data_IF_519870928887
#
_entry.id   IF_519870928887
#
_cell.length_a   1.000
_cell.length_b   1.000
_cell.length_c   1.000
_cell.angle_alpha   90.00
_cell.angle_beta   90.00
_cell.angle_gamma   90.00
#
_symmetry.space_group_name_H-M   'P 1'
#
loop_
_entity.id
_entity.type
_entity.pdbx_description
1 polymer ?
#
# COMPACT_ATOMS: atom_id res chain seq x y z
N UNK A 1 -3.57 -19.40 -43.66
CA UNK A 1 -4.27 -18.82 -43.18
C UNK A 1 -3.25 -18.77 -41.66
N UNK A 2 -2.30 -17.32 -41.70
CA UNK A 2 -1.04 -17.73 -40.48
C UNK A 2 -1.75 -17.13 -39.45
N UNK A 3 -1.57 -18.70 -38.25
CA UNK A 3 -1.60 -18.53 -37.46
C UNK A 3 -1.20 -17.10 -36.59
N UNK A 4 -1.48 -16.12 -35.97
CA UNK A 4 -1.84 -15.16 -35.55
C UNK A 4 -1.22 -15.91 -34.00
N UNK A 5 -0.39 -16.32 -33.69
CA UNK A 5 -0.31 -16.69 -32.30
C UNK A 5 -0.52 -15.05 -31.58
N UNK A 6 -1.38 -15.87 -30.27
CA UNK A 6 -1.55 -14.47 -29.70
C UNK A 6 -0.36 -13.92 -28.69
N UNK A 7 0.54 -12.63 -29.45
CA UNK A 7 1.28 -12.18 -29.10
C UNK A 7 1.15 -12.48 -27.36
N UNK A 8 2.15 -12.44 -26.49
CA UNK A 8 2.31 -12.92 -25.40
C UNK A 8 1.93 -11.28 -24.49
N UNK A 9 1.43 -10.87 -24.06
CA UNK A 9 1.08 -9.54 -23.13
C UNK A 9 2.61 -9.25 -22.78
N UNK A 10 3.06 -8.48 -22.77
CA UNK A 10 4.14 -7.54 -22.04
C UNK A 10 3.90 -7.95 -20.07
N UNK A 11 4.56 -8.01 -19.82
CA UNK A 11 4.90 -8.26 -18.17
C UNK A 11 4.17 -7.09 -17.42
N UNK A 12 3.08 -7.33 -16.85
CA UNK A 12 2.89 -6.07 -15.89
C UNK A 12 3.79 -5.57 -14.65
N UNK A 13 4.08 -4.35 -14.39
CA UNK A 13 4.67 -3.92 -13.34
C UNK A 13 3.39 -3.04 -12.26
N UNK A 14 3.55 -3.38 -11.15
CA UNK A 14 2.45 -2.59 -10.07
C UNK A 14 3.01 -1.94 -9.15
N UNK A 15 3.58 -0.54 -9.33
CA UNK A 15 4.27 -0.13 -8.12
C UNK A 15 3.06 0.45 -7.25
N UNK A 16 2.90 -0.60 -5.86
CA UNK A 16 2.11 -0.03 -4.83
C UNK A 16 2.84 0.85 -3.73
N UNK A 17 2.00 1.89 -3.65
CA UNK A 17 2.39 2.80 -2.41
C UNK A 17 1.44 1.79 -1.41
N UNK A 18 2.25 1.71 -0.27
CA UNK A 18 1.58 1.33 0.92
C UNK A 18 0.14 2.18 1.27
N UNK A 19 0.85 2.85 1.86
CA UNK A 19 -0.05 4.24 2.55
C UNK A 19 -1.39 4.82 2.22
N UNK A 20 -2.55 4.37 2.41
CA UNK A 20 -3.65 5.12 1.98
C UNK A 20 -3.99 4.24 0.95
N UNK A 21 -3.30 3.13 0.43
CA UNK A 21 -3.73 2.73 -1.34
C UNK A 21 -4.30 0.99 -0.81
N UNK A 22 -2.72 0.16 0.05
CA UNK A 22 -3.42 -1.11 0.45
C UNK A 22 -3.01 -1.50 1.98
N UNK A 23 -2.99 -0.30 2.79
CA UNK A 23 -2.50 -0.24 3.99
C UNK A 23 -3.35 0.96 4.41
N UNK A 24 -4.52 0.80 5.27
CA UNK A 24 -5.24 2.10 5.83
C UNK A 24 -4.72 2.28 7.26
N UNK A 25 -3.80 2.54 6.94
CA UNK A 25 -2.94 3.24 8.33
C UNK A 25 -1.83 3.79 7.99
N UNK A 26 -1.50 4.87 8.90
CA UNK A 26 -0.16 5.76 8.61
C UNK A 26 0.94 5.58 9.80
N UNK A 27 1.45 4.29 9.95
CA UNK A 27 2.11 4.64 11.39
C UNK A 27 3.08 6.07 11.64
N UNK A 28 3.87 6.94 10.36
CA UNK A 28 4.07 7.95 10.91
C UNK A 28 3.61 8.89 10.88
N UNK A 29 2.34 9.17 10.89
CA UNK A 29 1.44 10.14 11.09
C UNK A 29 0.92 9.98 12.38
N UNK A 30 0.81 9.16 12.55
CA UNK A 30 -0.12 8.50 13.87
C UNK A 30 -1.54 8.20 13.47
N UNK A 31 -1.69 7.92 12.15
CA UNK A 31 -3.79 7.99 11.61
C UNK A 31 -3.86 5.96 11.56
N UNK A 32 -5.41 6.40 12.53
CA UNK A 32 -5.84 4.94 11.93
C UNK A 32 -6.97 5.37 11.15
N UNK A 33 -7.48 4.25 10.73
CA UNK A 33 -8.58 3.63 9.90
C UNK A 33 -9.47 4.99 9.80
N UNK A 34 -10.46 5.31 10.62
CA UNK A 34 -11.77 6.13 10.74
C UNK A 34 -11.20 7.44 10.38
N UNK A 35 -9.88 8.26 10.82
CA UNK A 35 -9.27 9.34 10.84
C UNK A 35 -8.57 9.60 9.13
N UNK A 36 -8.02 8.28 8.31
CA UNK A 36 -7.75 7.82 7.10
C UNK A 36 -8.99 8.53 6.69
N UNK A 37 -10.28 7.29 6.93
CA UNK A 37 -11.60 7.59 5.96
C UNK A 37 -12.16 9.46 5.82
N UNK A 38 -12.21 10.13 7.12
CA UNK A 38 -12.23 11.36 7.08
C UNK A 38 -11.59 12.21 6.54
N UNK A 39 -9.99 11.99 6.13
CA UNK A 39 -8.73 12.38 5.43
C UNK A 39 -9.35 12.52 4.02
N UNK A 40 -9.42 11.27 3.32
CA UNK A 40 -9.96 10.62 2.11
C UNK A 40 -11.04 11.26 1.50
N UNK A 41 -11.97 11.61 1.65
CA UNK A 41 -12.91 12.13 1.81
C UNK A 41 -13.14 13.37 0.86
N UNK A 42 -12.85 13.99 1.68
CA UNK A 42 -12.68 15.65 1.27
C UNK A 42 -11.95 15.72 0.49
N UNK A 43 -10.89 14.92 -0.22
CA UNK A 43 -9.68 14.61 -1.59
C UNK A 43 -10.86 14.82 -2.78
N UNK A 44 -12.06 14.34 -2.46
CA UNK A 44 -13.02 13.81 -3.46
C UNK A 44 -14.04 14.24 -3.85
N UNK A 45 -14.51 15.26 -2.83
CA UNK A 45 -15.77 16.14 -2.80
C UNK A 45 -15.54 17.34 -3.10
N UNK A 46 -15.94 18.56 -4.25
CA UNK A 46 -15.74 19.21 -4.80
C UNK A 46 -17.06 20.78 -4.85
N UNK A 47 -16.71 21.65 -4.22
CA UNK A 47 -17.35 22.82 -4.13
C UNK A 47 -17.10 23.84 -4.85
N UNK A 48 -17.65 25.19 -4.73
CA UNK A 48 -17.21 26.34 -4.70
C UNK A 48 -17.61 27.58 -3.54
N UNK A 49 -16.78 28.57 -3.65
CA UNK A 49 -17.39 29.84 -2.83
C UNK A 49 -18.53 30.42 -2.78
N UNK A 50 -19.42 30.76 -1.49
CA UNK A 50 -20.72 31.02 -1.58
C UNK A 50 -20.20 32.61 -1.06
N UNK A 51 -19.17 33.32 -0.80
CA UNK A 51 -19.06 34.76 -0.10
C UNK A 51 -18.08 35.08 -1.01
N UNK A 52 -17.86 36.13 -1.32
CA UNK A 52 -16.96 36.89 -1.99
C UNK A 52 -15.98 37.58 -1.18
N UNK A 53 -16.18 37.61 0.03
CA UNK A 53 -15.15 38.01 1.24
C UNK A 53 -13.94 37.10 1.35
N UNK A 54 -12.35 37.72 0.83
CA UNK A 54 -11.51 37.24 0.66
C UNK A 54 -10.55 36.79 1.99
N UNK A 55 -11.45 37.31 2.95
CA UNK A 55 -11.07 37.01 4.59
C UNK A 55 -11.41 36.04 4.81
N UNK A 56 -12.71 34.94 4.79
CA UNK A 56 -13.60 33.76 4.68
C UNK A 56 -14.33 33.44 3.48
N UNK A 57 -13.66 32.80 2.65
CA UNK A 57 -14.60 32.52 1.83
C UNK A 57 -15.05 30.93 2.48
N UNK A 58 -16.60 31.18 2.34
CA UNK A 58 -17.56 29.84 2.68
C UNK A 58 -17.72 29.30 1.63
N UNK A 59 -16.95 27.91 1.46
CA UNK A 59 -16.97 26.63 0.62
C UNK A 59 -18.82 25.92 1.03
N UNK A 60 -19.06 25.65 -0.03
CA UNK A 60 -20.36 24.55 -0.13
C UNK A 60 -20.53 23.76 -1.18
N UNK A 61 -20.43 22.25 -0.94
CA UNK A 61 -20.69 21.20 -1.55
C UNK A 61 -21.23 21.77 -2.93
N UNK A 62 -21.21 21.78 -4.35
CA UNK A 62 -22.48 22.03 -5.49
C UNK A 62 -22.65 20.84 -6.14
N UNK A 63 -21.57 19.45 -6.31
CA UNK A 63 -21.95 18.44 -7.39
C UNK A 63 -21.71 17.19 -6.06
N UNK A 64 -22.71 16.32 -6.17
CA UNK A 64 -22.81 15.59 -5.28
C UNK A 64 -22.18 14.27 -5.76
N UNK A 65 -21.11 13.58 -4.87
CA UNK A 65 -20.56 12.80 -5.44
C UNK A 65 -19.14 12.49 -5.03
N UNK A 66 -18.17 11.65 -5.63
CA UNK A 66 -16.88 11.65 -5.27
C UNK A 66 -16.02 11.26 -6.57
N UNK A 67 -14.77 12.28 -6.67
CA UNK A 67 -14.42 12.46 -7.92
C UNK A 67 -12.85 12.25 -7.89
N UNK A 68 -12.33 11.80 -8.85
CA UNK A 68 -10.83 11.80 -8.34
C UNK A 68 -10.14 12.94 -9.48
N UNK A 69 -10.43 14.14 -9.98
CA UNK A 69 -10.95 15.06 -10.40
C UNK A 69 -12.02 15.84 -10.57
N UNK A 70 -11.60 17.50 -10.55
CA UNK A 70 -12.85 18.15 -10.54
C UNK A 70 -13.92 18.06 -11.63
N UNK A 71 -15.09 17.81 -11.29
CA UNK A 71 -16.15 17.33 -12.51
C UNK A 71 -16.66 18.44 -13.76
N UNK A 72 -16.16 19.57 -13.10
CA UNK A 72 -16.74 21.09 -13.58
C UNK A 72 -15.09 21.87 -13.46
N UNK A 73 -15.18 23.01 -14.41
CA UNK A 73 -14.09 23.78 -14.70
C UNK A 73 -14.67 24.42 -12.96
N UNK A 74 -13.47 25.41 -12.46
CA UNK A 74 -13.47 25.96 -11.36
C UNK A 74 -13.82 25.59 -9.95
N UNK A 75 -14.56 24.21 -10.15
CA UNK A 75 -14.71 23.66 -8.71
C UNK A 75 -13.24 23.58 -7.61
N UNK A 76 -13.11 23.54 -6.64
CA UNK A 76 -12.35 23.36 -5.71
C UNK A 76 -12.66 21.81 -4.38
N UNK A 77 -11.71 21.19 -4.37
CA UNK A 77 -12.04 19.72 -3.37
C UNK A 77 -11.99 20.72 -1.92
N UNK A 78 -12.59 19.79 -1.04
CA UNK A 78 -13.26 20.38 0.40
C UNK A 78 -11.39 20.87 0.99
N UNK A 79 -10.71 19.33 0.55
CA UNK A 79 -9.18 19.63 1.22
C UNK A 79 -8.42 20.65 0.23
N UNK A 80 -8.39 20.93 -0.38
CA UNK A 80 -7.71 21.94 -1.58
C UNK A 80 -8.26 23.49 -0.93
N UNK A 81 -9.63 23.42 -0.65
CA UNK A 81 -10.13 24.61 0.31
C UNK A 81 -9.36 24.96 1.40
N UNK A 82 -9.61 23.62 2.62
CA UNK A 82 -9.11 23.88 4.02
C UNK A 82 -7.27 24.04 3.91
N UNK A 83 -6.30 23.64 2.91
CA UNK A 83 -5.31 23.79 3.03
C UNK A 83 -4.54 24.75 1.92
N UNK A 84 -5.53 25.18 1.14
CA UNK A 84 -4.91 26.35 0.11
C UNK A 84 -5.44 27.94 0.66
N UNK A 85 -6.40 28.19 1.08
CA UNK A 85 -7.42 28.90 1.12
C UNK A 85 -7.32 29.59 2.54
N UNK A 86 -7.75 28.05 3.69
CA UNK A 86 -8.39 28.83 5.28
C UNK A 86 -6.43 28.60 5.83
N UNK A 87 -5.98 27.77 5.34
CA UNK A 87 -4.51 27.52 6.20
C UNK A 87 -3.63 27.52 5.16
N UNK A 88 -3.35 27.83 4.89
CA UNK A 88 -1.98 27.73 3.87
C UNK A 88 -0.65 27.70 3.85
N UNK A 89 0.26 27.07 3.06
CA UNK A 89 1.55 26.95 3.62
C UNK A 89 2.36 27.94 3.22
N UNK A 90 3.46 27.99 3.27
CA UNK A 90 4.39 29.19 3.22
C UNK A 90 5.94 28.03 2.58
N UNK A 91 6.33 29.01 1.39
CA UNK A 91 7.70 28.40 1.00
C UNK A 91 8.72 29.22 1.88
N UNK A 92 9.44 28.33 2.17
CA UNK A 92 10.72 29.33 2.47
C UNK A 92 10.91 30.29 0.87
N UNK A 93 12.06 31.10 0.62
CA UNK A 93 12.86 31.32 -0.60
C UNK A 93 14.02 30.89 -0.69
N UNK A 94 14.81 30.85 -2.29
CA UNK A 94 15.35 30.10 -2.17
C UNK A 94 16.92 30.42 -1.87
N UNK A 95 17.34 31.50 -1.23
CA UNK A 95 18.08 32.08 -0.62
C UNK A 95 17.84 32.36 1.04
N UNK A 96 16.71 31.82 1.41
CA UNK A 96 15.99 31.96 2.59
C UNK A 96 17.59 31.82 3.95
N UNK A 97 17.48 32.52 4.77
CA UNK A 97 18.26 32.56 6.39
C UNK A 97 17.69 30.90 6.93
N UNK A 98 18.40 30.39 7.86
CA UNK A 98 18.23 28.83 8.43
C UNK A 98 17.13 29.73 9.70
N UNK A 99 17.07 30.88 10.04
CA UNK A 99 15.99 31.34 10.71
C UNK A 99 14.91 31.59 10.47
N UNK A 100 14.94 31.76 8.82
CA UNK A 100 13.65 31.85 7.64
C UNK A 100 12.55 30.77 7.94
N UNK A 101 13.86 29.35 7.28
CA UNK A 101 13.58 27.91 7.38
C UNK A 101 12.69 28.04 8.28
N UNK A 102 12.97 27.67 9.51
CA UNK A 102 12.57 26.91 11.09
C UNK A 102 11.32 27.76 11.15
N UNK A 103 11.30 29.63 10.86
CA UNK A 103 10.37 30.29 10.73
C UNK A 103 8.63 29.97 10.16
N UNK A 104 9.49 29.65 8.75
CA UNK A 104 8.46 28.97 7.77
C UNK A 104 7.80 27.56 8.02
N UNK A 105 8.85 26.44 8.82
CA UNK A 105 8.48 24.85 9.50
C UNK A 105 7.24 25.51 10.56
N UNK A 106 7.53 26.18 11.73
CA UNK A 106 6.96 26.00 12.47
C UNK A 106 5.38 26.71 12.07
N UNK A 107 5.64 27.85 11.09
CA UNK A 107 4.31 28.28 10.52
C UNK A 107 3.69 27.35 9.53
N UNK A 108 4.20 26.49 9.32
CA UNK A 108 3.49 25.15 8.57
C UNK A 108 3.12 24.27 9.28
N UNK A 109 3.88 23.83 10.27
CA UNK A 109 3.29 22.81 11.24
C UNK A 109 2.09 23.40 11.85
N UNK A 110 1.66 24.98 12.24
CA UNK A 110 0.53 25.04 12.94
C UNK A 110 -0.47 25.07 11.88
N UNK A 111 -0.20 25.51 10.55
CA UNK A 111 -1.56 25.52 9.61
C UNK A 111 -1.60 24.00 9.66
N UNK A 112 -0.93 23.05 9.25
CA UNK A 112 -1.01 21.55 9.43
C UNK A 112 -2.16 20.69 10.48
N UNK A 113 -1.29 21.31 11.50
CA UNK A 113 -2.37 21.29 12.73
C UNK A 113 -3.92 21.96 12.74
N UNK A 114 -4.04 22.75 12.00
CA UNK A 114 -5.16 23.84 12.01
C UNK A 114 -6.54 23.00 10.99
N UNK A 115 -5.88 22.46 9.91
CA UNK A 115 -6.06 21.97 8.49
C UNK A 115 -6.42 20.48 9.21
N UNK A 116 -5.77 19.47 9.76
CA UNK A 116 -6.19 18.41 10.18
C UNK A 116 -7.35 18.28 11.02
N UNK A 117 -7.29 19.29 11.84
CA UNK A 117 -9.11 19.61 12.65
C UNK A 117 -9.91 19.37 12.16
N UNK A 118 -9.82 20.17 10.45
CA UNK A 118 -11.22 20.29 9.58
C UNK A 118 -11.22 18.97 9.40
N UNK A 119 -10.11 18.30 8.49
CA UNK A 119 -10.33 17.00 7.91
C UNK A 119 -10.65 16.02 8.38
N UNK A 120 -10.14 16.10 9.78
CA UNK A 120 -10.35 14.34 10.71
C UNK A 120 -12.01 14.83 11.06
N UNK A 121 -12.54 15.40 10.26
CA UNK A 121 -13.98 15.60 11.07
C UNK A 121 -15.22 15.59 10.04
N UNK A 122 -14.58 15.82 9.02
CA UNK A 122 -15.29 16.52 7.31
C UNK A 122 -16.56 16.03 7.70
N UNK A 123 -17.30 14.39 8.29
CA UNK A 123 -18.64 13.98 8.15
C UNK A 123 -19.32 14.08 9.26
N UNK A 124 -18.80 14.84 10.17
CA UNK A 124 -19.20 15.47 11.78
C UNK A 124 -20.56 16.08 11.39
N UNK A 125 -21.71 15.80 12.12
CA UNK A 125 -22.65 16.85 12.34
C UNK A 125 -22.41 18.71 12.14
N UNK A 126 -22.99 19.12 11.60
CA UNK A 126 -22.65 20.85 11.26
C UNK A 126 -21.13 21.01 10.00
N UNK A 127 -20.54 19.89 9.63
CA UNK A 127 -19.61 20.10 8.83
C UNK A 127 -20.03 19.71 6.97
N UNK A 128 -19.16 20.52 6.53
CA UNK A 128 -19.81 20.02 5.03
C UNK A 128 -19.70 19.24 4.15
N UNK A 129 -18.84 18.22 4.66
CA UNK A 129 -19.26 16.69 4.41
C UNK A 129 -20.28 15.79 5.40
N UNK A 130 -20.92 16.45 5.91
CA UNK A 130 -22.59 15.86 7.00
C UNK A 130 -22.99 14.71 5.90
N UNK A 131 -23.75 15.17 4.76
CA UNK A 131 -24.41 14.32 3.77
C UNK A 131 -23.42 13.04 3.29
N UNK A 132 -22.51 12.98 3.40
CA UNK A 132 -21.29 11.64 3.15
C UNK A 132 -21.26 10.59 4.33
N UNK A 133 -21.84 10.99 5.52
CA UNK A 133 -21.87 10.09 6.67
C UNK A 133 -21.70 8.82 6.73
N UNK A 134 -23.23 8.63 5.80
CA UNK A 134 -23.27 7.30 5.51
C UNK A 134 -22.27 6.75 4.57
N UNK A 135 -21.45 7.32 3.74
CA UNK A 135 -20.92 6.75 3.13
C UNK A 135 -19.27 6.72 3.72
N UNK A 136 -18.96 7.48 4.74
CA UNK A 136 -17.69 7.01 5.85
C UNK A 136 -18.02 5.63 6.94
N UNK A 137 -19.46 5.38 6.95
CA UNK A 137 -19.76 4.06 7.86
C UNK A 137 -19.45 3.33 7.04
N UNK A 138 -19.94 3.22 5.66
CA UNK A 138 -20.29 1.90 4.54
C UNK A 138 -18.90 1.76 4.69
N UNK A 139 -17.75 2.43 4.27
CA UNK A 139 -15.99 2.73 3.99
C UNK A 139 -15.74 1.07 5.19
N UNK A 140 -16.49 2.35 6.71
CA UNK A 140 -15.39 1.67 8.10
C UNK A 140 -15.57 0.41 7.87
N UNK A 141 -17.27 -0.11 7.72
CA UNK A 141 -17.82 -1.38 8.36
C UNK A 141 -17.28 -2.34 6.54
N UNK A 142 -16.61 -1.43 5.60
CA UNK A 142 -16.38 -2.90 4.25
C UNK A 142 -14.90 -3.48 4.94
N UNK A 143 -14.01 -2.73 5.59
CA UNK A 143 -13.05 -2.51 6.46
C UNK A 143 -12.71 -3.29 7.87
N UNK A 144 -14.22 -3.34 8.19
CA UNK A 144 -13.92 -4.28 9.48
C UNK A 144 -13.28 -5.67 9.55
N UNK A 145 -12.88 -6.47 10.65
CA UNK A 145 -12.86 -7.57 10.34
C UNK A 145 -14.39 -8.19 10.61
N UNK A 146 -14.53 -9.64 10.26
CA UNK A 146 -15.58 -10.07 10.48
C UNK A 146 -15.85 -10.52 12.12
N UNK A 147 -16.98 -10.66 12.63
CA UNK A 147 -17.11 -10.65 13.65
C UNK A 147 -16.69 -11.64 14.93
N UNK A 148 -16.18 -13.22 14.48
CA UNK A 148 -15.60 -14.15 14.73
C UNK A 148 -14.24 -13.39 14.57
N UNK A 149 -13.33 -12.89 14.66
CA UNK A 149 -12.17 -12.59 14.53
C UNK A 149 -12.23 -11.61 16.32
N UNK A 150 -13.11 -11.26 16.16
CA UNK A 150 -13.39 -11.00 17.88
C UNK A 150 -13.21 -11.55 19.52
N UNK A 151 -13.16 -13.17 18.92
CA UNK A 151 -13.41 -13.58 20.23
C UNK A 151 -12.42 -15.08 20.35
N UNK A 152 -11.09 -14.70 19.02
CA UNK A 152 -10.23 -16.03 18.38
C UNK A 152 -10.53 -16.46 17.79
N UNK A 153 -11.86 -17.07 17.26
CA UNK A 153 -12.31 -18.09 16.61
C UNK A 153 -12.00 -18.07 15.02
N UNK A 154 -10.95 -18.43 14.57
CA UNK A 154 -10.67 -18.32 13.48
C UNK A 154 -11.12 -18.95 12.26
N UNK A 155 -11.62 -17.98 11.15
CA UNK A 155 -12.67 -18.51 10.18
C UNK A 155 -12.12 -19.56 9.31
N UNK A 156 -12.38 -20.81 9.65
CA UNK A 156 -12.55 -22.25 8.86
C UNK A 156 -10.78 -22.67 8.16
N UNK A 157 -10.10 -22.11 8.12
CA UNK A 157 -8.69 -22.21 7.22
C UNK A 157 -8.39 -23.51 7.98
N UNK A 158 -7.88 -24.90 7.75
CA UNK A 158 -7.41 -26.05 8.44
C UNK A 158 -5.82 -25.60 8.91
N UNK A 159 -5.56 -24.74 8.05
CA UNK A 159 -4.28 -24.42 8.65
C UNK A 159 -4.15 -22.72 8.70
N UNK A 160 -4.29 -22.46 9.78
CA UNK A 160 -4.06 -20.63 10.30
C UNK A 160 -2.47 -20.64 11.16
N UNK A 161 -1.79 -20.13 10.40
CA UNK A 161 -0.84 -19.18 11.35
C UNK A 161 -0.93 -18.51 12.01
N UNK A 162 -0.47 -18.50 13.15
CA UNK A 162 -0.43 -17.69 14.52
C UNK A 162 0.61 -16.44 14.21
N UNK A 163 -0.20 -15.01 14.21
CA UNK A 163 0.19 -13.63 13.51
C UNK A 163 1.81 -13.54 14.40
N UNK A 164 2.30 -12.66 13.88
CA UNK A 164 3.39 -11.72 14.81
C UNK A 164 2.42 -10.83 15.53
N UNK A 165 2.88 -10.50 17.10
CA UNK A 165 2.50 -9.55 18.00
C UNK A 165 1.76 -8.20 17.49
N UNK A 166 3.13 -7.73 16.09
CA UNK A 166 2.82 -6.73 15.61
C UNK A 166 1.85 -7.08 14.64
N UNK A 167 1.07 -7.88 13.90
CA UNK A 167 0.01 -8.09 12.70
C UNK A 167 -1.18 -8.56 13.65
N UNK A 168 -0.93 -8.90 14.70
CA UNK A 168 -2.11 -8.81 15.96
C UNK A 168 -2.82 -7.49 16.54
N UNK A 169 -1.38 -6.70 17.05
CA UNK A 169 -2.02 -5.76 18.01
C UNK A 169 -3.11 -4.88 16.58
N UNK A 170 -2.35 -4.94 15.14
CA UNK A 170 -3.21 -4.19 13.98
C UNK A 170 -4.52 -4.80 13.92
N UNK A 171 -4.65 -6.13 13.96
CA UNK A 171 -6.63 -6.73 14.33
C UNK A 171 -6.89 -6.49 15.21
N UNK A 172 -6.19 -6.10 16.49
CA UNK A 172 -7.14 -6.05 18.00
C UNK A 172 -8.12 -4.79 17.40
N UNK A 173 -7.45 -4.05 16.63
CA UNK A 173 -8.26 -2.79 16.26
C UNK A 173 -9.37 -2.88 15.93
N UNK A 174 -9.89 -4.25 15.22
CA UNK A 174 -11.20 -4.63 14.29
C UNK A 174 -11.16 -4.24 13.12
N UNK A 175 -9.55 -3.88 12.39
CA UNK A 175 -10.09 -3.77 10.91
C UNK A 175 -9.04 -4.68 10.09
N UNK A 176 -9.04 -4.57 9.00
CA UNK A 176 -8.18 -5.73 8.28
C UNK A 176 -6.67 -4.51 8.39
N UNK A 177 -5.47 -5.14 8.45
CA UNK A 177 -4.07 -4.23 7.71
C UNK A 177 -4.00 -4.33 6.39
N UNK A 178 -4.49 -5.29 5.82
CA UNK A 178 -4.53 -5.15 4.37
C UNK A 178 -6.10 -5.15 3.88
N UNK A 179 -6.07 -3.96 3.28
CA UNK A 179 -7.44 -4.28 2.38
C UNK A 179 -7.93 -5.16 1.79
N UNK A 180 -9.13 -5.76 2.09
CA UNK A 180 -9.60 -6.84 0.65
C UNK A 180 -9.69 -6.47 -0.63
N UNK A 181 -9.55 -5.08 -1.09
CA UNK A 181 -9.46 -5.19 -2.39
C UNK A 181 -8.16 -5.75 -2.43
N UNK A 182 -6.94 -5.57 -1.71
CA UNK A 182 -5.56 -5.58 -2.67
C UNK A 182 -5.72 -7.29 -2.76
N UNK A 183 -6.42 -8.15 -2.28
CA UNK A 183 -6.49 -9.50 -2.16
C UNK A 183 -7.39 -10.12 -3.33
N UNK A 184 -8.15 -9.67 -3.61
CA UNK A 184 -9.36 -9.66 -4.78
C UNK A 184 -8.22 -8.86 -5.69
N UNK A 185 -7.74 -7.81 -6.09
CA UNK A 185 -6.78 -7.57 -7.01
C UNK A 185 -5.87 -8.96 -7.62
N UNK A 186 -5.03 -9.70 -6.07
CA UNK A 186 -3.84 -10.67 -6.51
C UNK A 186 -4.73 -11.49 -6.95
N UNK A 187 -6.39 -12.17 -6.21
CA UNK A 187 -6.80 -12.87 -7.50
C UNK A 187 -6.98 -12.78 -8.26
N UNK A 188 -7.19 -11.96 -9.27
CA UNK A 188 -7.49 -11.31 -10.83
C UNK A 188 -6.11 -11.77 -11.32
N UNK A 189 -5.29 -11.33 -10.82
CA UNK A 189 -3.91 -10.91 -11.86
C UNK A 189 -3.29 -12.63 -11.98
N UNK A 190 -3.83 -13.44 -11.01
CA UNK A 190 -3.27 -14.37 -10.83
C UNK A 190 -4.27 -15.44 -11.71
N UNK A 191 -5.16 -15.37 -11.75
CA UNK A 191 -6.51 -16.17 -12.82
C UNK A 191 -6.19 -15.15 -13.91
N UNK A 192 -5.75 -14.08 -14.12
CA UNK A 192 -5.54 -14.00 -15.78
C UNK A 192 -4.71 -14.57 -16.57
N UNK A 193 -4.17 -15.21 -16.06
CA UNK A 193 -2.89 -15.56 -16.69
C UNK A 193 -1.71 -14.76 -17.51
N UNK A 194 -2.20 -13.47 -17.13
CA UNK A 194 -0.65 -12.49 -17.44
C UNK A 194 0.37 -12.67 -16.50
N UNK A 195 1.63 -12.20 -16.51
CA UNK A 195 2.35 -12.27 -16.09
C UNK A 195 3.10 -11.12 -15.35
N UNK A 196 2.91 -10.72 -13.87
CA UNK A 196 3.32 -9.49 -13.37
C UNK A 196 4.21 -9.73 -12.24
N UNK A 197 4.51 -8.39 -11.67
CA UNK A 197 5.78 -8.27 -11.14
C UNK A 197 4.87 -7.19 -9.83
N UNK A 198 4.78 -6.75 -8.58
CA UNK A 198 4.22 -6.11 -7.64
C UNK A 198 5.85 -5.85 -6.65
N UNK A 199 5.60 -4.27 -6.94
CA UNK A 199 6.68 -3.59 -6.20
C UNK A 199 6.01 -2.52 -5.11
N UNK A 200 6.21 -2.85 -3.91
CA UNK A 200 5.67 -2.45 -2.31
C UNK A 200 6.51 -1.03 -2.12
N UNK A 201 6.17 0.14 -1.93
CA UNK A 201 6.59 1.37 -1.80
C UNK A 201 6.55 1.68 -0.29
N UNK A 202 7.32 1.94 0.37
CA UNK A 202 6.75 2.45 1.97
C UNK A 202 8.10 3.43 2.33
N UNK A 203 8.06 4.52 3.39
CA UNK A 203 8.23 5.25 4.28
C UNK A 203 8.56 5.04 5.52
N UNK A 204 7.79 3.63 6.04
CA UNK A 204 7.62 3.48 7.45
C UNK A 204 8.07 2.01 7.58
N UNK A 205 7.57 1.70 8.77
CA UNK A 205 7.95 0.06 8.96
C UNK A 205 7.04 -0.69 9.09
N UNK A 206 6.15 -0.35 8.44
CA UNK A 206 5.08 -1.46 7.91
C UNK A 206 5.00 -2.37 7.45
N UNK A 207 5.71 -2.35 6.48
CA UNK A 207 6.61 -3.47 5.61
C UNK A 207 6.96 -5.20 6.27
N UNK A 208 7.10 -5.31 7.38
CA UNK A 208 6.90 -6.59 8.15
C UNK A 208 5.42 -7.10 8.08
N UNK A 209 4.57 -5.97 8.89
CA UNK A 209 3.44 -6.75 8.85
C UNK A 209 2.75 -7.13 7.26
N UNK A 210 2.74 -6.06 6.61
CA UNK A 210 2.29 -6.52 5.41
C UNK A 210 2.52 -7.46 4.33
N UNK A 211 4.28 -7.96 4.71
CA UNK A 211 4.36 -8.95 3.75
C UNK A 211 4.29 -10.21 4.46
N UNK A 212 4.39 -10.23 6.19
CA UNK A 212 3.67 -11.35 7.03
C UNK A 212 1.82 -11.76 6.71
N UNK A 213 0.75 -10.69 5.99
CA UNK A 213 -0.09 -11.20 5.94
C UNK A 213 -0.45 -11.02 4.88
N UNK A 214 0.68 -10.57 3.86
CA UNK A 214 0.42 -10.64 2.21
C UNK A 214 0.74 -12.32 2.13
N UNK A 215 1.77 -13.09 2.91
CA UNK A 215 2.26 -14.45 3.04
C UNK A 215 1.43 -15.21 3.59
N UNK A 216 0.31 -14.87 4.26
CA UNK A 216 -0.87 -15.64 4.82
C UNK A 216 -1.63 -16.01 3.98
N UNK A 217 -2.12 -14.76 3.35
CA UNK A 217 -2.72 -14.71 2.22
C UNK A 217 -2.21 -16.31 0.87
N UNK A 218 -1.13 -15.75 0.46
CA UNK A 218 -0.85 -16.71 -0.61
C UNK A 218 -0.21 -18.02 -0.20
N UNK A 219 -0.34 -18.28 1.13
CA UNK A 219 -0.34 -19.62 1.45
C UNK A 219 -1.72 -20.57 2.30
N UNK A 220 -2.63 -19.72 1.61
CA UNK A 220 -4.18 -19.81 2.11
C UNK A 220 -4.06 -19.98 3.58
N UNK A 221 -3.36 -19.15 4.22
CA UNK A 221 -3.34 -19.71 5.94
C UNK A 221 -3.94 -18.49 6.08
N UNK A 222 -4.44 -17.29 5.65
CA UNK A 222 -5.08 -15.68 6.39
C UNK A 222 -6.51 -16.40 6.99
N UNK A 223 -6.94 -15.70 7.90
CA UNK A 223 -8.30 -16.27 8.68
C UNK A 223 -9.31 -15.26 8.14
N UNK A 224 -9.10 -14.07 8.09
CA UNK A 224 -9.88 -13.39 7.65
C UNK A 224 -10.47 -13.15 5.98
N UNK A 225 -9.48 -13.90 5.53
CA UNK A 225 -10.12 -13.39 3.92
C UNK A 225 -9.31 -14.70 2.59
N UNK A 226 -9.87 -15.83 2.95
CA UNK A 226 -9.22 -16.92 2.47
C UNK A 226 -8.86 -16.80 0.88
N UNK A 227 -7.67 -17.35 0.28
CA UNK A 227 -7.61 -17.67 -1.15
C UNK A 227 -8.26 -18.29 -2.11
N UNK A 228 -8.29 -17.64 -3.63
CA UNK A 228 -9.50 -19.04 -3.50
C UNK A 228 -8.45 -20.23 -3.90
N UNK A 229 -9.78 -21.26 -3.79
CA UNK A 229 -9.35 -22.78 -3.43
C UNK A 229 -8.46 -22.87 -5.70
N UNK A 230 -7.49 -23.83 -5.83
CA UNK A 230 -7.05 -24.15 -7.01
C UNK A 230 -5.86 -22.85 -7.78
N UNK A 231 -6.13 -21.35 -6.93
CA UNK A 231 -5.34 -20.72 -7.63
C UNK A 231 -3.52 -20.99 -7.09
N UNK A 232 -2.77 -21.23 -8.04
CA UNK A 232 -1.42 -21.02 -7.94
C UNK A 232 -0.81 -19.83 -7.52
N UNK A 233 -0.85 -19.46 -6.01
CA UNK A 233 -0.12 -18.60 -5.34
C UNK A 233 1.83 -18.58 -4.85
N UNK A 234 1.88 -20.09 -5.23
CA UNK A 234 3.04 -20.11 -4.94
C UNK A 234 4.06 -19.01 -5.37
N UNK A 235 4.24 -18.35 -6.25
CA UNK A 235 5.22 -17.10 -7.13
C UNK A 235 4.91 -15.87 -5.72
N UNK A 236 3.62 -16.00 -5.23
CA UNK A 236 3.55 -14.63 -4.78
C UNK A 236 4.39 -14.48 -3.54
N UNK A 237 5.12 -15.99 -3.21
CA UNK A 237 5.65 -15.39 -1.65
C UNK A 237 6.54 -15.09 -1.55
N UNK A 238 6.89 -13.97 -0.58
CA UNK A 238 8.26 -12.83 -0.17
C UNK A 238 8.65 -13.58 0.82
N UNK A 239 10.01 -14.12 0.54
CA UNK A 239 11.12 -15.10 1.04
C UNK A 239 12.15 -14.61 2.39
N UNK A 240 12.08 -13.12 1.79
CA UNK A 240 13.81 -12.44 2.21
C UNK A 240 12.48 -10.52 2.43
N UNK A 241 12.39 -10.45 3.67
CA UNK A 241 12.02 -9.20 4.10
C UNK A 241 13.04 -7.94 3.92
N UNK A 242 14.41 -8.52 3.18
CA UNK A 242 15.63 -8.01 3.05
C UNK A 242 15.68 -7.87 1.34
N UNK A 243 14.83 -8.82 0.62
CA UNK A 243 15.63 -9.32 -0.97
C UNK A 243 14.33 -7.99 -1.87
N UNK A 244 14.10 -6.84 -1.30
CA UNK A 244 13.82 -5.78 -1.81
C UNK A 244 15.27 -4.89 -2.17
N UNK A 245 15.52 -4.92 -3.70
CA UNK A 245 16.34 -4.39 -4.18
C UNK A 245 16.75 -2.77 -4.13
N UNK A 246 16.99 -2.05 -3.40
CA UNK A 246 17.33 -0.51 -3.61
C UNK A 246 17.15 -0.28 -4.77
N UNK A 247 16.28 0.63 -5.36
CA UNK A 247 16.39 1.79 -6.13
C UNK A 247 17.26 3.18 -5.29
N UNK A 248 17.98 3.23 -5.87
CA UNK A 248 18.27 4.97 -5.48
C UNK A 248 17.80 5.91 -6.74
N UNK A 249 16.89 7.04 -6.47
CA UNK A 249 16.45 8.29 -7.26
C UNK A 249 17.31 9.32 -7.68
N UNK A 250 18.14 9.09 -8.58
CA UNK A 250 19.02 10.30 -9.48
C UNK A 250 17.84 12.32 -9.19
N UNK A 251 18.19 12.37 -7.96
CA UNK A 251 17.79 13.70 -8.06
C UNK A 251 17.96 14.31 -6.77
N UNK A 252 18.98 14.94 -6.69
CA UNK A 252 19.83 16.08 -5.58
C UNK A 252 19.41 14.80 -3.74
N UNK A 253 20.49 14.69 -3.17
CA UNK A 253 21.15 14.37 -1.95
C UNK A 253 19.65 15.09 -1.00
N UNK A 254 18.51 13.90 -0.91
CA UNK A 254 17.78 13.81 0.39
C UNK A 254 17.97 12.01 0.42
N UNK A 255 18.15 11.63 2.05
CA UNK A 255 18.63 10.57 2.33
C UNK A 255 17.95 9.83 2.95
N UNK A 256 16.54 9.90 2.29
CA UNK A 256 15.49 9.26 2.96
C UNK A 256 14.32 8.27 1.88
N UNK A 257 14.71 8.01 0.84
CA UNK A 257 13.94 7.28 0.00
C UNK A 257 14.65 6.05 -0.31
N UNK A 258 14.29 4.68 0.10
CA UNK A 258 14.26 3.26 -0.61
C UNK A 258 13.40 3.17 -1.65
N UNK A 259 13.66 3.32 -2.62
CA UNK A 259 12.31 2.55 -3.86
C UNK A 259 12.82 0.80 -3.85
N UNK A 260 11.80 0.12 -4.01
CA UNK A 260 12.94 -1.14 -4.38
C UNK A 260 12.21 -2.42 -5.46
N UNK A 261 12.94 -2.88 -6.37
CA UNK A 261 12.55 -3.84 -7.28
C UNK A 261 12.74 -5.50 -7.32
N UNK A 262 11.93 -6.16 -7.93
CA UNK A 262 12.69 -7.84 -8.65
C UNK A 262 11.66 -8.21 -9.60
N UNK A 263 11.97 -8.70 -10.25
CA UNK A 263 11.40 -9.95 -11.80
C UNK A 263 11.21 -11.17 -10.74
N UNK A 264 9.74 -11.85 -10.72
CA UNK A 264 9.65 -13.22 -10.69
C UNK A 264 10.33 -14.11 -12.05
N UNK A 265 11.06 -14.72 -11.78
CA UNK A 265 11.40 -15.68 -12.58
C UNK A 265 10.47 -16.34 -13.74
N UNK A 266 10.92 -16.92 -15.23
CA UNK A 266 9.79 -17.45 -16.07
C UNK A 266 9.73 -19.20 -15.27
N UNK A 267 8.82 -19.86 -15.42
CA UNK A 267 8.65 -20.82 -15.33
C UNK A 267 9.83 -21.79 -15.64
N UNK A 268 9.93 -22.99 -14.95
CA UNK A 268 10.65 -23.94 -15.78
C UNK A 268 9.72 -24.85 -16.77
N UNK A 269 9.87 -24.59 -17.55
CA UNK A 269 9.71 -25.60 -18.85
C UNK A 269 9.19 -26.84 -18.36
N UNK A 270 8.23 -27.22 -17.19
CA UNK A 270 8.09 -28.84 -17.91
C UNK A 270 7.68 -29.44 -19.14
N UNK A 271 8.86 -30.23 -19.29
CA UNK A 271 8.70 -31.29 -20.68
C UNK A 271 7.29 -31.98 -20.75
N UNK A 272 6.33 -31.75 -21.69
CA UNK A 272 5.06 -33.05 -21.42
C UNK A 272 6.12 -34.13 -21.69
N UNK A 273 6.42 -35.35 -20.30
CA UNK A 273 6.47 -36.60 -21.26
C UNK A 273 5.26 -37.52 -21.56
N UNK A 274 5.38 -37.08 -22.79
CA UNK A 274 4.53 -38.23 -24.10
C UNK A 274 5.92 -39.72 -23.77
N UNK A 275 4.66 -40.51 -23.53
CA UNK A 275 5.56 -42.19 -23.98
C UNK A 275 6.30 -42.39 -25.37
N UNK A 276 7.71 -42.79 -24.65
CA UNK A 276 8.73 -43.80 -26.04
C UNK A 276 10.01 -44.05 -24.99
N UNK A 277 10.51 -44.64 -25.12
CA UNK A 277 11.22 -45.46 -25.09
C UNK A 277 12.38 -45.06 -26.20
N UNK A 278 13.59 -44.83 -25.97
CA UNK A 278 14.60 -45.48 -26.26
C UNK A 278 16.33 -45.03 -25.15
N UNK A 279 17.10 -45.70 -25.15
CA UNK A 279 18.36 -45.65 -24.38
C UNK A 279 19.71 -44.74 -25.08
N UNK A 280 20.11 -43.64 -23.97
CA UNK A 280 21.35 -43.17 -23.86
C UNK A 280 21.93 -42.89 -22.85
N UNK A 281 23.44 -43.89 -22.48
CA UNK A 281 24.13 -43.09 -21.32
C UNK A 281 24.21 -41.34 -20.82
N UNK A 282 24.47 -41.12 -19.59
CA UNK A 282 25.21 -40.13 -19.54
C UNK A 282 26.74 -40.11 -18.82
N UNK A 283 27.15 -39.52 -19.82
CA UNK A 283 28.56 -39.48 -19.78
C UNK A 283 29.11 -37.47 -19.30
N UNK A 284 29.94 -37.47 -18.64
CA UNK A 284 29.77 -36.28 -17.59
C UNK A 284 30.57 -35.32 -18.24
N UNK A 285 29.61 -33.98 -17.74
CA UNK A 285 30.67 -32.87 -17.56
C UNK A 285 30.41 -32.25 -16.04
N UNK A 286 30.62 -31.80 -15.02
CA UNK A 286 31.59 -31.63 -14.23
C UNK A 286 31.62 -29.78 -14.28
N UNK A 287 30.65 -29.54 -13.54
CA UNK A 287 31.75 -28.47 -12.42
C UNK A 287 30.80 -27.81 -11.63
N UNK A 288 30.94 -28.05 -10.22
CA UNK A 288 30.71 -26.98 -9.15
C UNK A 288 32.03 -27.07 -8.21
N UNK A 289 32.32 -25.61 -7.78
CA UNK A 289 32.72 -25.34 -7.15
C UNK A 289 32.41 -25.51 -5.45
N UNK A 290 32.67 -26.21 -4.56
CA UNK A 290 32.43 -26.65 -3.42
C UNK A 290 32.84 -25.48 -2.68
N UNK A 291 31.84 -24.84 -1.78
CA UNK A 291 32.31 -24.31 -0.86
C UNK A 291 32.56 -25.07 0.75
N UNK A 292 33.86 -24.96 1.36
CA UNK A 292 34.26 -26.02 2.28
C UNK A 292 34.85 -24.98 3.45
N UNK A 293 34.14 -24.45 4.35
CA UNK A 293 34.97 -23.82 5.56
C UNK A 293 36.06 -24.34 5.94
N UNK A 294 36.37 -22.51 6.88
CA UNK A 294 37.85 -22.79 7.50
C UNK A 294 37.08 -21.59 8.61
N UNK A 295 37.15 -22.34 9.76
CA UNK A 295 37.66 -21.17 11.08
C UNK A 295 38.75 -20.70 11.31
N UNK A 296 39.25 -19.67 11.56
CA UNK A 296 40.59 -19.34 12.04
C UNK A 296 40.23 -18.46 13.46
N UNK A 297 40.53 -18.06 14.24
CA UNK A 297 40.55 -18.18 15.13
C UNK A 297 41.54 -16.76 15.52
N UNK A 298 41.63 -15.88 15.80
CA UNK A 298 42.91 -15.04 16.25
C UNK A 298 42.56 -14.45 17.87
N UNK A 299 43.95 -14.23 18.23
CA UNK A 299 44.05 -14.15 20.01
C UNK A 299 44.37 -13.02 20.33
N UNK A 300 44.07 -13.08 21.58
CA UNK A 300 44.30 -11.56 22.56
C UNK A 300 45.76 -11.76 22.73
N UNK A 301 46.76 -10.58 22.91
CA UNK A 301 47.48 -9.57 24.03
C UNK A 301 47.65 -8.58 23.45
N UNK A 302 47.89 -7.54 24.36
CA UNK A 302 48.42 -5.97 24.60
C UNK A 302 48.92 -5.31 23.47
#
# INVERSE_FOLDING_TARGET
>A
MADLAAAELPPLILHLDLNATIVMMDGAGGLELPHLIENLLPRSVYGTFTSTDPARPDWVCTVPGLYLEPPLPGLISYRDYVTERLYPYKHPRPDATQLEYTTVAEYNHRQKQRARVLLNKFTHTDQPGAAYRPLYERLLRANELPAKAHDGSHVGAPHHRTPSAELQARWDRGYYNLLPAYFQLLGHLCSSGRRFVLAFRTFGTDLTAVVEEHNMWARGEHPYFPSPAGLDTSGLIIRDPHDFARLTRTAHEEEHTSMQHWMCAPRPCTPVVGEGTWLATPTACTDAPTCAGGVHDAPVHD
#
